data_IF_506834929243
#
_entry.id   IF_506834929243
#
_cell.length_a   1.000
_cell.length_b   1.000
_cell.length_c   1.000
_cell.angle_alpha   90.00
_cell.angle_beta   90.00
_cell.angle_gamma   90.00
#
_symmetry.space_group_name_H-M   'P 1'
#
loop_
_entity.id
_entity.type
_entity.pdbx_description
1 polymer ?
#
# COMPACT_ATOMS: atom_id res chain seq x y z
N UNK A 1 7.29 -15.31 -1.10
CA UNK A 1 7.53 -14.83 -0.38
C UNK A 1 6.70 -13.45 -0.46
N UNK A 2 7.10 -12.54 1.32
CA UNK A 2 6.07 -11.60 1.44
C UNK A 2 6.07 -10.42 0.08
N UNK A 3 7.57 -9.92 -0.88
CA UNK A 3 7.75 -8.96 -1.57
C UNK A 3 7.01 -9.55 -2.51
N UNK A 4 7.01 -10.69 -3.05
CA UNK A 4 6.03 -11.75 -4.55
C UNK A 4 4.46 -11.10 -4.06
N UNK A 5 4.44 -11.64 -2.92
CA UNK A 5 2.36 -11.18 -2.83
C UNK A 5 2.26 -9.99 -2.97
N UNK A 6 3.24 -9.10 -2.54
CA UNK A 6 2.84 -7.74 -2.79
C UNK A 6 2.95 -7.15 -3.80
N UNK A 7 3.66 -7.70 -4.62
CA UNK A 7 3.70 -7.22 -6.06
C UNK A 7 2.62 -8.28 -6.82
N UNK A 8 1.88 -9.60 -6.35
CA UNK A 8 0.75 -10.25 -7.31
C UNK A 8 -0.50 -9.22 -6.85
N UNK A 9 -0.47 -8.94 -5.17
CA UNK A 9 -1.44 -8.14 -5.25
C UNK A 9 -1.51 -6.69 -5.89
N UNK A 10 -0.59 -5.77 -6.12
CA UNK A 10 -0.45 -4.77 -6.94
C UNK A 10 -0.68 -5.02 -8.10
N UNK A 11 -0.53 -6.21 -8.80
CA UNK A 11 -0.76 -6.44 -10.29
C UNK A 11 -2.75 -7.00 -10.35
N UNK A 12 -3.27 -7.76 -9.32
CA UNK A 12 -4.35 -7.87 -8.84
C UNK A 12 -5.19 -6.86 -9.30
N UNK A 13 -4.91 -5.56 -8.35
CA UNK A 13 -5.57 -4.22 -8.11
C UNK A 13 -5.50 -3.84 -9.73
N UNK A 14 -4.50 -3.75 -9.93
CA UNK A 14 -4.55 -2.81 -11.46
C UNK A 14 -5.45 -3.98 -12.30
N UNK A 15 -5.70 -4.77 -13.11
CA UNK A 15 -6.09 -5.55 -13.60
C UNK A 15 -8.15 -5.36 -13.10
N UNK A 16 -8.26 -5.35 -12.13
CA UNK A 16 -9.70 -5.23 -11.36
C UNK A 16 -9.59 -3.64 -12.03
N UNK A 17 -9.26 -2.43 -11.96
CA UNK A 17 -9.46 -1.30 -12.63
C UNK A 17 -9.85 -1.39 -13.67
N UNK A 18 -8.76 -1.97 -14.64
CA UNK A 18 -8.68 -2.34 -15.96
C UNK A 18 -10.40 -2.89 -16.28
N UNK A 19 -10.45 -3.99 -15.56
CA UNK A 19 -11.24 -4.79 -15.89
C UNK A 19 -12.64 -4.01 -15.47
N UNK A 20 -12.95 -3.71 -14.69
CA UNK A 20 -14.08 -2.97 -14.37
C UNK A 20 -14.31 -1.63 -15.27
N UNK A 21 -13.59 -1.37 -16.13
CA UNK A 21 -13.83 0.13 -16.78
C UNK A 21 -13.99 1.25 -16.57
N UNK A 22 -13.52 1.51 -15.21
CA UNK A 22 -13.65 2.46 -14.48
C UNK A 22 -13.52 3.92 -15.14
N UNK A 23 -14.52 4.18 -15.17
CA UNK A 23 -14.63 5.72 -16.08
C UNK A 23 -14.04 6.75 -15.88
N UNK A 24 -14.56 7.13 -14.07
CA UNK A 24 -13.88 8.03 -13.39
C UNK A 24 -13.49 7.67 -12.34
N UNK A 25 -11.85 7.52 -12.06
CA UNK A 25 -11.79 6.84 -10.60
C UNK A 25 -12.17 8.25 -9.68
N UNK A 26 -12.14 7.60 -8.62
CA UNK A 26 -12.85 7.72 -7.33
C UNK A 26 -11.30 8.85 -6.90
N UNK A 27 -11.29 10.20 -5.77
CA UNK A 27 -10.16 10.82 -5.48
C UNK A 27 -9.78 10.01 -4.28
N UNK A 28 -10.39 9.68 -3.89
CA UNK A 28 -9.70 8.37 -2.55
C UNK A 28 -8.83 7.09 -3.42
N UNK A 29 -9.16 6.63 -4.19
CA UNK A 29 -9.05 5.59 -4.72
C UNK A 29 -6.91 6.29 -5.95
N UNK A 30 -7.13 7.45 -6.52
CA UNK A 30 -5.94 8.26 -6.33
C UNK A 30 -4.75 8.61 -5.28
N UNK A 31 -5.66 8.77 -4.20
CA UNK A 31 -5.06 9.18 -3.17
C UNK A 31 -4.51 8.09 -2.66
N UNK A 32 -4.43 6.71 -2.47
CA UNK A 32 -4.18 5.55 -2.11
C UNK A 32 -3.45 4.90 -3.06
N UNK A 33 -3.56 5.05 -4.35
CA UNK A 33 -2.86 4.41 -5.53
C UNK A 33 -1.13 5.45 -5.10
N UNK A 34 -1.36 6.32 -5.31
CA UNK A 34 -0.25 7.46 -5.20
C UNK A 34 0.75 7.24 -3.27
N UNK A 35 -0.16 6.66 -2.46
CA UNK A 35 0.65 6.52 -1.47
C UNK A 35 1.20 5.05 -1.33
N UNK A 36 0.49 3.71 -2.19
CA UNK A 36 0.96 2.80 -2.52
C UNK A 36 2.49 2.83 -3.06
N UNK A 37 2.38 3.52 -4.43
CA UNK A 37 3.62 4.13 -5.30
C UNK A 37 4.75 4.46 -4.23
N UNK A 38 5.14 5.68 -3.56
CA UNK A 38 5.84 5.72 -2.29
C UNK A 38 5.79 4.94 -1.54
N UNK A 39 5.16 4.17 -0.89
CA UNK A 39 5.70 2.96 -0.11
C UNK A 39 6.33 1.36 -1.03
N UNK A 40 5.78 1.41 -1.96
CA UNK A 40 6.96 0.29 -3.45
C UNK A 40 8.10 1.26 -3.22
N UNK A 41 8.26 2.26 -3.26
CA UNK A 41 9.24 3.31 -3.76
C UNK A 41 10.71 3.40 -2.64
N UNK A 42 10.23 3.15 -1.66
CA UNK A 42 10.72 2.81 -0.35
C UNK A 42 10.88 1.87 0.15
N UNK A 43 10.24 0.81 -0.09
CA UNK A 43 10.75 -0.36 0.02
C UNK A 43 11.72 -1.23 -0.87
N UNK A 44 11.98 -0.42 -1.93
CA UNK A 44 13.13 -0.70 -2.78
C UNK A 44 14.23 -0.03 -2.59
N UNK A 45 14.04 1.34 -2.24
CA UNK A 45 15.62 2.15 -1.40
C UNK A 45 15.44 1.15 -0.06
N UNK A 46 14.98 0.52 0.76
CA UNK A 46 15.10 -0.10 2.31
C UNK A 46 15.96 -1.02 1.46
N UNK A 47 15.42 -2.03 0.35
CA UNK A 47 15.76 -3.29 0.14
C UNK A 47 17.41 -3.08 -0.51
N UNK A 48 17.75 -1.78 -0.97
CA UNK A 48 18.66 -1.60 -1.80
C UNK A 48 19.62 -1.56 -0.32
N UNK A 49 19.60 -0.91 0.47
CA UNK A 49 20.20 -0.19 1.56
C UNK A 49 21.06 -2.03 2.24
N UNK A 50 20.13 -2.75 2.57
CA UNK A 50 20.14 -3.83 3.08
C UNK A 50 21.45 -4.74 2.68
N UNK A 51 22.51 -4.22 1.64
CA UNK A 51 23.89 -4.94 0.93
C UNK A 51 24.38 -4.55 1.95
N UNK A 52 24.41 -3.47 2.81
CA UNK A 52 25.44 -3.08 4.02
C UNK A 52 24.66 -2.67 4.88
N UNK A 53 24.09 -3.77 5.69
CA UNK A 53 23.34 -3.14 6.85
C UNK A 53 23.93 -2.21 8.49
N UNK A 54 24.99 -2.97 8.63
CA UNK A 54 26.30 -2.08 9.14
C UNK A 54 26.11 -0.14 9.04
N UNK A 55 26.51 -0.26 7.79
CA UNK A 55 26.48 0.88 7.11
C UNK A 55 24.86 1.88 6.99
N UNK A 56 24.36 1.38 6.89
CA UNK A 56 23.09 2.03 6.49
C UNK A 56 21.60 1.88 7.77
N UNK A 57 22.07 1.57 8.46
CA UNK A 57 21.00 1.30 10.01
C UNK A 57 20.06 2.38 9.93
N UNK A 58 20.08 3.56 10.15
CA UNK A 58 20.11 4.58 10.52
C UNK A 58 19.13 4.59 9.05
N UNK A 59 19.32 4.83 7.98
CA UNK A 59 18.51 5.11 6.92
C UNK A 59 17.36 3.81 6.58
N UNK A 60 18.13 2.91 6.82
CA UNK A 60 16.75 1.77 6.70
C UNK A 60 15.83 1.70 7.37
N UNK A 61 15.83 2.30 8.78
CA UNK A 61 15.10 2.60 10.10
C UNK A 61 14.40 4.24 9.74
N UNK A 62 14.84 4.69 8.60
CA UNK A 62 13.69 5.61 8.22
C UNK A 62 13.03 5.27 7.27
N UNK A 63 13.18 4.47 6.17
CA UNK A 63 12.72 4.14 5.59
C UNK A 63 11.68 3.40 6.32
N UNK A 64 11.55 2.51 6.62
CA UNK A 64 10.47 1.73 7.62
C UNK A 64 9.55 2.27 8.41
N UNK A 65 9.69 3.91 8.98
CA UNK A 65 9.13 4.96 9.84
C UNK A 65 8.62 5.05 8.63
N UNK A 66 8.94 5.41 7.56
CA UNK A 66 8.36 6.44 6.24
C UNK A 66 7.07 5.60 5.91
N UNK A 67 7.21 3.95 5.36
CA UNK A 67 6.63 3.19 5.21
C UNK A 67 5.02 2.99 6.12
N UNK A 68 5.00 2.76 7.44
CA UNK A 68 4.53 3.34 8.13
C UNK A 68 3.63 4.03 8.35
N UNK A 69 4.21 5.58 8.00
CA UNK A 69 3.08 6.67 8.20
C UNK A 69 2.08 6.49 6.65
N UNK A 70 3.17 6.08 5.65
CA UNK A 70 1.72 5.96 4.63
C UNK A 70 0.98 4.91 5.14
N UNK A 71 1.21 4.16 5.33
CA UNK A 71 0.26 2.71 5.41
C UNK A 71 -0.93 3.62 6.50
N UNK A 72 -0.25 4.23 7.62
CA UNK A 72 -1.50 4.96 8.89
C UNK A 72 -2.10 5.93 7.68
N UNK A 73 -1.85 6.82 6.71
CA UNK A 73 -2.21 7.74 6.02
C UNK A 73 -3.25 6.99 5.25
N UNK A 74 -2.80 5.91 4.62
CA UNK A 74 -3.92 5.21 3.83
C UNK A 74 -5.11 4.59 4.24
N UNK A 75 -4.75 3.56 5.86
CA UNK A 75 -5.91 3.56 6.77
C UNK A 75 -7.16 4.38 6.25
N UNK A 76 -6.57 6.03 6.64
CA UNK A 76 -7.51 6.57 7.01
C UNK A 76 -8.08 7.02 5.57
N UNK A 77 -7.53 7.09 4.92
CA UNK A 77 -8.08 7.74 3.41
C UNK A 77 -9.17 6.32 2.80
N UNK A 78 -8.83 5.14 3.49
CA UNK A 78 -8.99 4.24 3.34
C UNK A 78 -10.75 4.02 3.94
N UNK A 79 -10.48 4.07 5.01
CA UNK A 79 -12.28 4.29 5.95
C UNK A 79 -12.87 5.73 5.25
N UNK A 80 -12.45 6.68 5.45
CA UNK A 80 -12.97 7.91 4.56
C UNK A 80 -13.67 7.74 3.36
N UNK A 81 -12.98 6.80 2.83
CA UNK A 81 -13.60 6.86 1.12
C UNK A 81 -14.79 5.70 1.00
N UNK A 82 -14.57 4.78 2.37
CA UNK A 82 -15.28 3.07 1.90
C UNK A 82 -16.84 3.99 2.98
N UNK A 83 -16.77 4.98 4.14
CA UNK A 83 -17.66 5.44 4.11
C UNK A 83 -18.72 6.63 3.49
N UNK A 84 -17.76 7.01 2.40
CA UNK A 84 -18.29 8.24 1.64
C UNK A 84 -19.03 7.40 0.41
N UNK A 85 -18.49 5.98 0.01
CA UNK A 85 -19.06 5.22 -0.90
C UNK A 85 -20.39 4.71 -0.23
N UNK A 86 -20.22 4.22 0.41
CA UNK A 86 -21.48 3.23 1.14
C UNK A 86 -22.97 4.67 0.95
N UNK A 87 -22.54 5.77 1.59
CA UNK A 87 -23.67 6.79 1.56
C UNK A 87 -23.76 7.37 0.82
N UNK A 88 -22.69 7.29 -0.83
CA UNK A 88 -23.26 8.29 -1.32
C UNK A 88 -23.26 7.97 -3.15
N UNK A 89 -23.20 6.57 -3.17
CA UNK A 89 -23.15 5.50 -4.01
C UNK A 89 -24.61 4.70 -4.10
N UNK A 90 -25.06 4.81 -5.05
CA UNK A 90 -26.58 4.16 -4.98
C UNK A 90 -26.82 3.02 -6.03
N UNK A 91 -25.61 3.03 -7.08
CA UNK A 91 -25.64 2.22 -7.59
C UNK A 91 -25.04 0.78 -7.63
N UNK A 92 -25.64 -0.31 -7.29
CA UNK A 92 -25.03 -1.76 -6.64
C UNK A 92 -24.00 -1.96 -6.93
N UNK A 93 -23.90 -2.40 -8.47
CA UNK A 93 -22.41 -2.60 -9.10
C UNK A 93 -21.52 -1.37 -8.99
N UNK A 94 -21.53 -0.17 -9.27
CA UNK A 94 -20.70 0.45 -8.94
C UNK A 94 -20.20 0.87 -7.05
N UNK A 95 -21.48 0.30 -6.47
CA UNK A 95 -20.35 0.12 -5.65
C UNK A 95 -19.73 -0.83 -4.80
N UNK A 96 -20.06 -1.90 -5.62
CA UNK A 96 -19.75 -3.75 -5.71
C UNK A 96 -17.75 -3.30 -6.12
N UNK A 97 -17.75 -2.61 -7.28
CA UNK A 97 -16.54 -2.10 -8.62
C UNK A 97 -15.32 -1.68 -7.30
N UNK A 98 -16.05 -0.43 -6.61
CA UNK A 98 -15.31 0.34 -5.96
C UNK A 98 -14.72 -0.11 -4.60
N UNK A 99 -15.74 -0.71 -3.85
CA UNK A 99 -15.69 -1.74 -2.73
C UNK A 99 -14.01 -2.24 -2.50
N UNK A 100 -14.57 -3.23 -3.88
CA UNK A 100 -13.42 -4.52 -4.26
C UNK A 100 -12.01 -3.65 -4.69
N UNK A 101 -12.26 -2.48 -5.30
CA UNK A 101 -10.79 -1.65 -5.57
C UNK A 101 -10.27 -0.89 -4.45
N UNK A 102 -11.14 -0.64 -2.95
CA UNK A 102 -10.16 -0.23 -2.08
C UNK A 102 -9.86 -0.96 -1.49
N UNK A 103 -10.38 -2.46 -1.31
CA UNK A 103 -10.21 -3.32 -0.49
C UNK A 103 -9.09 -3.67 -1.04
N UNK A 104 -8.80 -3.72 -2.12
CA UNK A 104 -7.37 -4.21 -2.82
C UNK A 104 -6.09 -3.77 -2.68
N UNK A 105 -6.49 -2.01 -2.79
CA UNK A 105 -5.16 -1.00 -2.13
C UNK A 105 -4.99 -1.09 -1.00
N UNK A 106 -6.12 -0.75 -0.04
CA UNK A 106 -5.38 -1.27 1.44
C UNK A 106 -4.94 -2.28 1.76
N UNK A 107 -5.46 -3.73 1.44
CA UNK A 107 -4.39 -4.85 1.62
C UNK A 107 -3.21 -5.19 1.40
N UNK A 108 -3.17 -3.96 0.43
CA UNK A 108 -1.64 -3.93 -0.96
C UNK A 108 -0.87 -3.49 0.58
N UNK A 109 -1.66 -1.76 0.75
CA UNK A 109 -0.35 -1.16 2.01
C UNK A 109 -0.25 -2.18 3.10
N UNK A 110 -1.37 -2.53 3.44
CA UNK A 110 -1.14 -3.40 4.75
C UNK A 110 0.10 -4.23 4.56
N UNK A 111 0.06 -5.13 3.23
CA UNK A 111 1.06 -5.88 3.14
C UNK A 111 3.09 -4.78 3.13
N UNK A 112 2.77 -3.73 2.61
CA UNK A 112 4.04 -3.19 2.62
C UNK A 112 4.12 -2.73 4.47
N UNK A 113 3.32 -2.61 5.20
CA UNK A 113 3.84 -2.20 6.54
C UNK A 113 4.26 -3.50 7.13
N UNK A 114 3.80 -4.94 6.75
CA UNK A 114 4.42 -6.30 7.05
C UNK A 114 5.90 -6.02 6.79
N UNK A 115 5.88 -5.91 5.41
CA UNK A 115 7.38 -6.38 4.78
C UNK A 115 8.10 -4.81 5.29
N UNK A 116 8.14 -3.61 5.56
CA UNK A 116 8.37 -2.51 6.85
C UNK A 116 9.11 -3.65 8.10
N UNK A 117 8.30 -4.19 8.89
CA UNK A 117 7.87 -4.97 9.97
C UNK A 117 8.96 -5.73 9.95
N UNK A 118 9.11 -6.69 8.62
CA UNK A 118 10.53 -7.53 8.63
C UNK A 118 11.68 -7.24 8.51
N UNK A 119 11.62 -5.54 7.69
CA UNK A 119 13.24 -4.74 7.68
C UNK A 119 13.32 -4.44 8.69
N UNK A 120 12.93 -4.14 9.45
CA UNK A 120 13.05 -3.74 10.77
C UNK A 120 13.66 -4.15 11.72
N UNK A 121 12.98 -5.97 11.48
CA UNK A 121 13.45 -6.65 12.53
C UNK A 121 14.47 -7.50 12.21
N UNK A 122 14.86 -7.61 10.93
CA UNK A 122 16.72 -7.38 10.10
C UNK A 122 17.42 -6.47 10.68
N UNK A 123 16.97 -5.46 10.13
CA UNK A 123 18.07 -4.61 11.44
C UNK A 123 18.62 -4.13 12.76
N UNK A 124 17.56 -4.57 14.15
CA UNK A 124 17.83 -5.02 14.78
C UNK A 124 18.49 -6.09 15.54
N UNK A 125 18.28 -7.21 14.21
CA UNK A 125 19.11 -8.43 14.93
C UNK A 125 20.53 -8.44 14.49
N UNK A 126 21.04 -7.22 13.82
CA UNK A 126 22.32 -7.26 12.93
C UNK A 126 23.11 -5.68 13.78
N UNK A 127 22.16 -5.18 14.75
CA UNK A 127 22.53 -3.74 15.28
C UNK A 127 23.86 -3.99 16.54
#
# INVERSE_FOLDING_TARGET
NSLDDGVDLLQGTLQRMVMYRTGEAMPGAISLTKLLIECTEEIIKAFSLLKNIKKNQAQILDSAHKIARLESEGDRVYRHEMAYLFDKCKDPIELIKWKDILENLEETLDHCEKLSDMIRGVVMKYA
#
